data_IF_619700296809
#
_entry.id   IF_619700296809
#
_cell.length_a   1.000
_cell.length_b   1.000
_cell.length_c   1.000
_cell.angle_alpha   90.00
_cell.angle_beta   90.00
_cell.angle_gamma   90.00
#
_symmetry.space_group_name_H-M   'P 1'
#
loop_
_entity.id
_entity.type
_entity.pdbx_description
1 polymer ?
#
# COMPACT_ATOMS: atom_id res chain seq x y z
N UNK A 1 -15.94 0.82 26.92
CA UNK A 1 -16.31 -0.44 26.06
C UNK A 1 -15.72 0.63 24.19
N UNK A 2 -14.38 -0.15 24.30
CA UNK A 2 -14.44 0.31 22.27
C UNK A 2 -15.77 -0.07 22.32
N UNK A 3 -16.80 0.84 21.13
CA UNK A 3 -17.82 -0.02 20.48
C UNK A 3 -17.37 -1.08 19.46
N UNK A 4 -17.86 -2.10 19.10
CA UNK A 4 -17.88 -2.98 18.30
C UNK A 4 -17.77 -2.59 17.09
N UNK A 5 -16.94 -1.89 16.87
CA UNK A 5 -16.41 -1.46 15.09
C UNK A 5 -17.02 -2.57 13.98
N UNK A 6 -17.88 -2.07 13.04
CA UNK A 6 -18.31 -2.89 12.12
C UNK A 6 -18.52 -2.16 10.80
N UNK A 7 -17.77 -2.56 9.82
CA UNK A 7 -18.24 -2.11 8.44
C UNK A 7 -19.01 -2.95 7.50
N UNK A 8 -20.32 -2.71 6.98
CA UNK A 8 -20.70 -2.97 5.96
C UNK A 8 -20.14 -3.22 5.00
N UNK A 9 -19.61 -4.37 4.38
CA UNK A 9 -18.61 -4.99 2.99
C UNK A 9 -18.96 -3.84 2.10
N UNK A 10 -20.15 -3.65 1.82
CA UNK A 10 -20.41 -2.72 0.11
C UNK A 10 -19.83 -1.33 0.70
N UNK A 11 -19.55 -0.95 2.04
CA UNK A 11 -18.78 0.48 2.58
C UNK A 11 -17.19 0.35 2.55
N UNK A 12 -16.73 -0.95 2.40
CA UNK A 12 -15.12 -0.81 2.51
C UNK A 12 -14.72 -1.05 0.60
N UNK A 13 -12.97 -0.69 0.68
CA UNK A 13 -12.20 -1.29 -0.24
C UNK A 13 -10.86 -1.85 0.64
N UNK A 14 -10.21 -2.39 -0.29
CA UNK A 14 -8.77 -3.04 0.17
C UNK A 14 -8.00 -1.97 -0.77
N UNK A 15 -6.85 -1.68 -0.15
CA UNK A 15 -5.58 -1.16 -0.89
C UNK A 15 -4.35 -1.58 -0.71
N UNK A 16 -4.24 -2.03 -1.93
CA UNK A 16 -2.71 -2.75 -1.52
C UNK A 16 -1.72 -2.37 -1.95
N UNK A 17 -0.54 -1.70 -1.50
CA UNK A 17 0.36 -0.83 -1.89
C UNK A 17 1.41 -1.24 -2.20
N UNK A 18 1.75 -1.47 -3.67
CA UNK A 18 3.44 -1.38 -4.68
C UNK A 18 3.85 -2.62 -3.77
N UNK A 19 2.92 -3.91 -3.87
CA UNK A 19 3.71 -5.00 -3.99
C UNK A 19 4.34 -5.49 -5.43
N UNK A 20 5.25 -5.16 -6.32
CA UNK A 20 5.83 -4.80 -7.30
C UNK A 20 7.35 -5.96 -6.42
N UNK A 21 7.70 -6.27 -8.39
CA UNK A 21 9.13 -7.19 -8.14
C UNK A 21 10.27 -5.82 -7.43
N UNK A 22 10.08 -5.06 -7.40
CA UNK A 22 10.94 -3.59 -7.53
C UNK A 22 11.15 -3.42 -5.71
N UNK A 23 10.15 -3.86 -5.26
CA UNK A 23 9.59 -3.61 -4.07
C UNK A 23 9.85 -5.09 -2.85
N UNK A 24 9.77 -5.99 -3.71
CA UNK A 24 9.46 -7.48 -3.03
C UNK A 24 10.63 -8.28 -3.30
N UNK A 25 10.90 -8.19 -4.91
CA UNK A 25 11.82 -9.51 -5.68
C UNK A 25 13.61 -9.37 -4.94
N UNK A 26 14.33 -9.87 -4.88
CA UNK A 26 15.36 -10.03 -4.10
C UNK A 26 16.69 -9.33 -4.78
N UNK A 27 15.90 -9.93 -6.13
CA UNK A 27 17.12 -9.75 -7.43
C UNK A 27 16.86 -8.03 -8.06
N UNK A 28 15.54 -7.52 -7.72
CA UNK A 28 15.45 -5.97 -7.99
C UNK A 28 16.66 -5.11 -7.40
N UNK A 29 16.58 -3.82 -7.52
CA UNK A 29 17.65 -2.70 -7.17
C UNK A 29 16.97 -3.05 -5.65
N UNK A 30 16.01 -2.56 -5.16
CA UNK A 30 16.24 -2.75 -3.31
C UNK A 30 16.78 -4.15 -2.90
N UNK A 31 16.09 -5.29 -3.44
CA UNK A 31 16.82 -6.78 -2.93
C UNK A 31 17.98 -6.32 -2.71
N UNK A 32 18.76 -6.26 -3.92
CA UNK A 32 20.25 -6.20 -3.85
C UNK A 32 21.30 -4.93 -3.15
N UNK A 33 20.22 -4.03 -2.51
CA UNK A 33 20.44 -3.30 -1.34
C UNK A 33 20.88 -3.70 -0.11
N UNK A 34 21.43 -2.88 0.38
CA UNK A 34 21.64 -2.70 2.09
C UNK A 34 19.70 -3.52 2.80
N UNK A 35 18.54 -2.32 2.35
CA UNK A 35 17.47 -2.23 2.38
C UNK A 35 16.95 -3.89 2.82
N UNK A 36 17.29 -4.70 1.50
CA UNK A 36 16.78 -6.19 1.04
C UNK A 36 15.16 -6.09 1.14
N UNK A 37 14.68 -7.06 0.63
CA UNK A 37 13.19 -7.47 0.49
C UNK A 37 12.47 -8.30 1.21
N UNK A 38 13.00 -8.69 2.41
CA UNK A 38 12.98 -10.08 3.01
C UNK A 38 11.51 -9.84 3.82
N UNK A 39 11.23 -8.47 4.57
CA UNK A 39 10.03 -7.82 5.01
C UNK A 39 8.90 -7.99 4.24
N UNK A 40 9.36 -7.30 2.87
CA UNK A 40 8.45 -7.44 1.93
C UNK A 40 7.52 -8.82 1.08
N UNK A 41 8.42 -9.69 0.92
CA UNK A 41 8.03 -10.71 0.88
C UNK A 41 7.15 -11.59 2.10
N UNK A 42 7.96 -11.62 3.10
CA UNK A 42 7.10 -12.23 4.35
C UNK A 42 5.39 -11.73 3.90
N UNK A 43 4.79 -10.69 4.06
CA UNK A 43 3.66 -10.67 3.83
C UNK A 43 3.05 -10.79 3.04
N UNK A 44 3.68 -11.51 1.90
CA UNK A 44 2.70 -11.79 0.86
C UNK A 44 1.97 -12.87 0.83
N UNK A 45 2.07 -13.98 1.38
CA UNK A 45 0.77 -14.77 2.04
C UNK A 45 -0.42 -14.05 2.60
N UNK A 46 0.13 -13.17 3.47
CA UNK A 46 -0.94 -12.66 4.14
C UNK A 46 -1.91 -11.40 3.14
N UNK A 47 -1.02 -11.25 2.58
CA UNK A 47 -1.97 -10.50 1.55
C UNK A 47 -2.71 -10.91 0.38
N UNK A 48 -2.04 -11.89 0.28
CA UNK A 48 -3.12 -12.99 -0.88
C UNK A 48 -4.26 -13.65 -0.52
N UNK A 49 -4.05 -14.01 1.01
CA UNK A 49 -5.13 -14.44 2.04
C UNK A 49 -6.08 -13.58 2.26
N UNK A 50 -6.22 -12.34 2.41
CA UNK A 50 -7.47 -10.96 2.69
C UNK A 50 -7.35 -10.80 1.07
N UNK A 51 -6.71 -10.94 0.08
CA UNK A 51 -7.75 -9.98 -0.90
C UNK A 51 -8.25 -11.08 -1.20
N UNK A 52 -8.21 -12.44 -1.21
CA UNK A 52 -9.02 -13.77 -1.64
C UNK A 52 -10.33 -13.57 -0.73
N UNK A 53 -10.20 -13.11 0.62
CA UNK A 53 -11.35 -12.83 1.74
C UNK A 53 -12.10 -11.91 1.18
N UNK A 54 -11.77 -10.33 0.73
CA UNK A 54 -12.47 -9.33 0.41
C UNK A 54 -12.94 -9.71 -1.28
N UNK A 55 -12.61 -10.46 -1.84
CA UNK A 55 -13.32 -10.58 -3.07
C UNK A 55 -14.49 -11.65 -2.85
N UNK A 56 -14.19 -12.65 -1.81
CA UNK A 56 -15.10 -14.09 -1.66
C UNK A 56 -16.57 -13.03 -0.83
N UNK A 57 -16.52 -11.80 -0.11
CA UNK A 57 -16.93 -10.63 0.56
C UNK A 57 -17.71 -10.23 0.13
N UNK A 58 -17.48 -9.67 -1.39
CA UNK A 58 -17.86 -8.58 -2.26
C UNK A 58 -17.30 -7.17 -2.38
N UNK A 59 -16.06 -7.39 -1.11
CA UNK A 59 -15.25 -6.00 -0.87
C UNK A 59 -14.12 -5.80 -2.00
N UNK A 60 -14.51 -4.33 -3.06
CA UNK A 60 -13.41 -4.02 -4.25
C UNK A 60 -11.84 -4.52 -3.25
N UNK A 61 -10.92 -4.92 -4.20
CA UNK A 61 -9.64 -4.80 -4.24
C UNK A 61 -8.94 -3.77 -5.43
N UNK A 62 -8.18 -2.91 -4.95
CA UNK A 62 -7.52 -2.17 -5.15
C UNK A 62 -5.74 -2.23 -5.17
N UNK A 63 -5.19 -2.66 -6.16
CA UNK A 63 -3.21 -2.41 -6.19
C UNK A 63 -2.68 -1.04 -6.76
N UNK A 64 -1.64 -0.41 -6.14
CA UNK A 64 -1.44 0.58 -6.80
C UNK A 64 -0.06 -0.01 -7.18
N UNK A 65 0.26 0.41 -8.07
CA UNK A 65 1.36 0.33 -9.06
C UNK A 65 2.45 1.75 -9.25
N UNK A 66 3.98 1.52 -8.45
CA UNK A 66 4.44 2.74 -8.45
C UNK A 66 5.66 2.13 -9.93
N UNK A 67 5.21 4.28 -10.53
CA UNK A 67 6.02 3.80 -11.84
C UNK A 67 6.89 4.90 -11.60
N UNK A 68 8.52 4.85 -11.73
CA UNK A 68 9.79 6.16 -11.64
C UNK A 68 10.09 6.18 -13.01
N UNK A 69 9.77 7.81 -13.43
CA UNK A 69 10.95 8.06 -14.84
C UNK A 69 12.32 7.59 -14.58
N UNK A 70 13.34 7.84 -15.81
CA UNK A 70 14.50 8.21 -15.59
C UNK A 70 14.54 9.54 -14.88
N UNK A 71 14.24 10.30 -16.07
CA UNK A 71 14.51 11.78 -16.08
C UNK A 71 13.08 12.34 -15.72
N UNK A 72 12.40 12.37 -14.81
CA UNK A 72 11.38 12.68 -14.21
C UNK A 72 11.03 14.24 -14.27
N UNK A 73 10.32 14.97 -15.19
CA UNK A 73 10.36 16.31 -15.57
C UNK A 73 9.27 17.24 -14.99
N UNK A 74 8.53 16.19 -14.77
CA UNK A 74 7.07 16.69 -13.89
C UNK A 74 7.37 17.26 -12.29
N UNK A 75 8.74 16.44 -11.86
CA UNK A 75 9.34 16.89 -10.40
C UNK A 75 10.17 17.89 -10.30
N UNK A 76 9.24 19.08 -9.79
CA UNK A 76 9.48 20.67 -9.46
C UNK A 76 10.68 20.77 -8.49
N UNK A 77 11.08 20.05 -7.48
CA UNK A 77 12.29 20.32 -6.61
C UNK A 77 13.55 19.44 -7.46
N UNK A 78 14.49 20.45 -7.57
CA UNK A 78 15.94 20.01 -8.65
C UNK A 78 17.12 19.84 -7.80
N UNK A 79 16.83 20.94 -6.04
CA UNK A 79 18.07 20.36 -5.36
C UNK A 79 18.11 19.74 -4.05
N UNK A 80 17.06 18.85 -3.78
CA UNK A 80 16.90 18.18 -2.76
C UNK A 80 17.02 17.12 -3.50
N UNK A 81 17.85 15.90 -3.33
CA UNK A 81 17.86 14.72 -3.90
C UNK A 81 16.45 13.84 -3.37
N UNK A 82 15.82 13.03 -4.12
CA UNK A 82 14.75 12.22 -3.76
C UNK A 82 15.42 11.42 -2.95
N UNK A 83 14.08 10.31 -2.27
CA UNK A 83 15.24 9.59 -1.01
C UNK A 83 15.05 8.24 -2.09
N UNK A 84 15.02 7.97 -3.15
CA UNK A 84 15.56 6.93 -3.98
C UNK A 84 17.13 7.07 -4.65
N UNK A 85 17.47 8.43 -4.88
CA UNK A 85 19.07 8.55 -4.88
C UNK A 85 19.43 8.74 -3.34
N UNK A 86 18.83 8.96 -2.54
CA UNK A 86 19.67 8.77 -0.92
C UNK A 86 20.10 7.85 -0.26
N UNK A 87 19.08 6.70 -1.48
CA UNK A 87 19.03 5.07 -0.76
C UNK A 87 20.14 4.62 -1.80
N UNK A 88 20.52 4.66 -2.93
CA UNK A 88 21.23 3.91 -4.19
C UNK A 88 20.77 3.51 -4.59
N UNK A 89 19.34 3.11 -5.20
CA UNK A 89 18.42 2.86 -6.16
C UNK A 89 17.04 3.38 -6.30
N UNK A 90 16.96 2.84 -7.48
CA UNK A 90 15.49 3.48 -8.04
C UNK A 90 14.82 2.22 -8.24
N UNK A 91 14.25 2.14 -7.62
CA UNK A 91 13.07 0.99 -7.98
C UNK A 91 12.09 1.14 -8.62
N UNK A 92 11.65 -0.14 -9.63
CA UNK A 92 9.79 0.24 -10.27
C UNK A 92 10.22 1.88 -11.73
N UNK A 93 10.84 1.35 -12.18
CA UNK A 93 11.76 2.06 -13.06
C UNK A 93 10.75 1.75 -14.56
N UNK A 94 9.90 2.99 -14.82
CA UNK A 94 9.07 2.33 -16.14
C UNK A 94 9.65 1.96 -17.27
N UNK A 95 8.84 0.63 -17.47
CA UNK A 95 9.49 0.01 -18.72
C UNK A 95 10.26 -1.46 -18.44
N UNK A 96 10.75 -1.25 -16.89
CA UNK A 96 11.23 -2.93 -16.21
C UNK A 96 10.44 -3.45 -15.59
N UNK A 97 11.24 -4.61 -15.70
CA UNK A 97 10.50 -5.42 -15.01
C UNK A 97 9.82 -5.45 -13.40
N UNK A 98 10.79 -4.74 -12.69
CA UNK A 98 10.67 -3.85 -11.72
C UNK A 98 9.30 -3.61 -11.38
N UNK A 99 8.84 -2.62 -12.35
CA UNK A 99 7.09 -2.55 -12.49
C UNK A 99 6.22 -3.39 -12.27
N UNK A 100 6.24 -4.61 -12.52
CA UNK A 100 5.53 -5.87 -12.63
C UNK A 100 5.02 -6.13 -11.16
N UNK A 101 4.36 -6.38 -10.77
CA UNK A 101 3.63 -7.29 -9.97
C UNK A 101 4.48 -8.34 -8.85
N UNK A 102 4.46 -8.61 -7.86
CA UNK A 102 5.39 -9.87 -7.51
C UNK A 102 5.07 -11.33 -7.96
N UNK A 103 5.55 -12.03 -8.19
CA UNK A 103 4.64 -13.41 -8.21
C UNK A 103 4.50 -13.88 -6.84
N UNK A 104 3.22 -14.45 -7.28
CA UNK A 104 2.44 -14.74 -5.51
C UNK A 104 1.38 -13.82 -5.49
N UNK A 105 1.81 -12.35 -5.73
CA UNK A 105 0.45 -11.27 -5.71
C UNK A 105 -0.76 -11.17 -6.59
N UNK A 106 -2.01 -12.35 -5.80
CA UNK A 106 -2.96 -12.47 -6.64
C UNK A 106 -3.50 -11.51 -7.06
N UNK A 107 -3.06 -10.31 -8.15
CA UNK A 107 -3.98 -9.43 -8.80
C UNK A 107 -5.09 -10.65 -9.66
N UNK A 108 -6.39 -10.05 -9.56
CA UNK A 108 -7.22 -10.46 -10.43
C UNK A 108 -7.61 -9.41 -11.82
N UNK A 109 -8.69 -10.06 -12.38
CA UNK A 109 -8.92 -9.37 -13.74
C UNK A 109 -9.66 -8.49 -13.01
N UNK A 110 -10.49 -8.77 -12.06
CA UNK A 110 -11.91 -7.56 -11.72
C UNK A 110 -11.32 -6.76 -10.74
N UNK A 111 -9.75 -6.65 -10.10
CA UNK A 111 -9.65 -6.10 -9.55
C UNK A 111 -9.03 -4.35 -10.34
N UNK A 112 -9.04 -3.15 -9.55
CA UNK A 112 -8.46 -2.20 -9.76
C UNK A 112 -6.71 -2.00 -9.31
N UNK A 113 -6.44 -1.69 -10.74
CA UNK A 113 -5.26 -0.74 -10.77
C UNK A 113 -5.02 0.65 -11.24
N UNK A 114 -4.04 0.97 -10.09
CA UNK A 114 -3.80 2.45 -9.67
C UNK A 114 -2.42 2.76 -10.15
N UNK A 115 -1.95 3.23 -11.09
CA UNK A 115 -1.02 4.14 -11.44
C UNK A 115 -0.13 4.92 -10.60
N UNK A 116 0.80 5.08 -10.10
CA UNK A 116 1.36 6.44 -9.57
C UNK A 116 2.52 6.34 -9.61
N UNK A 117 3.18 8.15 -9.59
CA UNK A 117 4.67 8.56 -10.01
C UNK A 117 5.02 9.36 -8.65
N UNK A 118 4.19 8.99 -7.37
CA UNK A 118 4.43 9.79 -5.72
C UNK A 118 4.34 9.32 -5.09
N UNK A 119 4.94 8.98 -3.66
CA UNK A 119 4.69 8.16 -2.66
C UNK A 119 3.17 7.84 -2.51
N UNK A 120 2.42 8.90 -1.97
CA UNK A 120 1.35 8.39 -2.38
C UNK A 120 0.31 7.87 -3.01
N UNK A 121 -0.77 6.55 -3.20
CA UNK A 121 -1.62 6.78 -4.08
C UNK A 121 -2.46 7.71 -4.49
N UNK A 122 -2.60 8.51 -3.41
CA UNK A 122 -3.43 9.43 -3.43
C UNK A 122 -3.36 10.73 -5.04
N UNK A 123 -1.84 11.18 -4.83
CA UNK A 123 -1.46 11.75 -5.64
C UNK A 123 -1.26 11.77 -7.08
N UNK A 124 -2.29 13.06 -7.52
CA UNK A 124 -1.87 12.76 -9.47
C UNK A 124 -2.62 11.70 -9.77
N UNK A 125 -3.47 10.80 -9.33
CA UNK A 125 -4.21 9.56 -9.38
C UNK A 125 -5.76 9.59 -9.62
N UNK A 126 -6.69 8.54 -9.84
CA UNK A 126 -7.68 8.25 -10.32
C UNK A 126 -8.46 7.44 -8.73
N UNK A 127 -7.41 7.31 -7.93
CA UNK A 127 -7.75 6.37 -6.58
C UNK A 127 -9.07 6.98 -6.26
N UNK A 128 -9.18 8.18 -5.95
CA UNK A 128 -10.26 8.61 -4.72
C UNK A 128 -11.48 8.47 -5.81
N UNK A 129 -11.09 8.99 -7.18
CA UNK A 129 -12.67 8.96 -8.08
C UNK A 129 -13.04 7.19 -8.12
N UNK A 130 -11.84 6.37 -8.43
CA UNK A 130 -12.46 4.79 -7.85
C UNK A 130 -13.24 4.68 -6.74
N UNK A 131 -12.64 5.03 -5.87
CA UNK A 131 -13.20 4.59 -4.02
C UNK A 131 -14.41 5.31 -3.76
N UNK A 132 -14.95 6.90 -4.68
CA UNK A 132 -15.64 7.28 -4.09
C UNK A 132 -17.17 6.43 -5.08
N UNK A 133 -16.67 6.22 -6.69
CA UNK A 133 -17.72 5.33 -7.48
C UNK A 133 -18.01 3.98 -6.81
N UNK A 134 -17.03 3.31 -6.30
CA UNK A 134 -17.27 1.89 -5.25
C UNK A 134 -17.85 2.59 -4.28
N UNK A 135 -18.28 3.96 -3.47
CA UNK A 135 -19.34 3.82 -2.18
C UNK A 135 -18.55 3.79 -1.14
N UNK A 136 -17.04 3.69 -0.83
CA UNK A 136 -15.97 3.61 -0.50
C UNK A 136 -16.20 4.17 0.65
N UNK A 137 -16.23 3.80 2.13
CA UNK A 137 -16.05 5.13 3.31
C UNK A 137 -15.05 4.01 4.34
N UNK A 138 -15.20 2.98 3.99
CA UNK A 138 -13.89 2.28 5.13
C UNK A 138 -12.48 1.86 3.94
N UNK A 139 -11.23 2.37 3.97
CA UNK A 139 -10.38 1.80 3.63
C UNK A 139 -9.23 1.04 4.36
N UNK A 140 -9.68 -0.43 4.32
CA UNK A 140 -8.68 -1.44 4.45
C UNK A 140 -7.29 -0.99 3.88
N UNK A 141 -5.94 -1.18 4.61
CA UNK A 141 -4.65 -0.76 3.87
C UNK A 141 -3.84 -1.83 4.09
N UNK A 142 -2.94 -2.44 3.13
CA UNK A 142 -2.09 -3.20 3.08
C UNK A 142 -0.60 -2.94 1.96
N UNK A 143 0.52 -3.73 2.15
CA UNK A 143 1.65 -3.24 1.53
C UNK A 143 2.75 -3.03 1.52
N UNK A 144 3.77 -2.10 0.75
CA UNK A 144 4.62 -1.49 1.14
C UNK A 144 5.05 -0.33 1.08
N UNK A 145 6.15 0.33 1.19
CA UNK A 145 6.79 0.34 2.42
C UNK A 145 6.34 1.46 3.47
N UNK A 146 5.84 0.88 4.81
CA UNK A 146 4.66 1.28 6.25
C UNK A 146 5.07 2.73 5.96
N UNK A 147 6.73 3.08 5.92
CA UNK A 147 6.72 4.49 6.56
C UNK A 147 7.41 5.42 5.58
N UNK A 148 6.80 4.82 4.02
CA UNK A 148 6.87 5.85 2.98
C UNK A 148 5.38 5.66 2.15
N UNK A 149 5.19 4.67 1.08
CA UNK A 149 4.22 4.88 0.68
C UNK A 149 3.13 4.51 1.32
N UNK A 150 3.11 3.47 1.76
CA UNK A 150 1.70 3.44 2.93
C UNK A 150 1.54 4.44 3.94
N UNK A 151 2.53 5.44 4.51
CA UNK A 151 2.11 6.46 5.41
C UNK A 151 1.46 7.61 4.38
N UNK A 152 2.43 7.55 3.16
CA UNK A 152 1.59 9.07 2.33
C UNK A 152 0.51 8.86 2.20
N UNK A 153 -0.08 7.61 1.68
CA UNK A 153 -1.48 7.22 1.52
C UNK A 153 -2.55 7.09 2.42
N UNK A 154 -2.17 6.60 3.91
CA UNK A 154 -2.74 6.69 5.02
C UNK A 154 -3.17 8.34 5.33
N UNK A 155 -2.06 8.99 5.40
CA UNK A 155 -2.44 10.61 5.69
C UNK A 155 -3.29 11.34 4.44
N UNK A 156 -2.66 10.70 2.97
CA UNK A 156 -4.08 11.71 2.26
C UNK A 156 -5.24 11.18 2.36
N UNK A 157 -5.43 9.79 2.66
CA UNK A 157 -6.60 8.74 3.03
C UNK A 157 -7.70 9.77 4.01
N UNK A 158 -6.96 9.87 5.08
CA UNK A 158 -7.25 10.41 6.25
C UNK A 158 -7.61 11.78 6.31
N UNK A 159 -6.94 13.00 5.13
CA UNK A 159 -7.28 14.38 4.73
C UNK A 159 -8.74 14.38 3.82
N UNK A 160 -8.90 13.00 3.10
CA UNK A 160 -10.21 12.62 2.27
C UNK A 160 -11.40 12.11 3.13
N UNK A 161 -11.18 12.38 4.58
CA UNK A 161 -12.57 10.93 5.31
C UNK A 161 -12.86 10.48 5.26
N UNK A 162 -11.59 8.83 4.79
CA UNK A 162 -11.90 8.01 4.83
C UNK A 162 -11.79 7.12 6.07
N UNK A 163 -12.75 6.56 6.52
CA UNK A 163 -12.17 5.87 7.72
C UNK A 163 -11.02 4.24 7.76
N UNK A 164 -10.05 4.74 8.41
CA UNK A 164 -9.47 4.08 8.29
C UNK A 164 -9.04 2.61 9.16
N UNK A 165 -8.54 1.41 8.29
CA UNK A 165 -8.00 0.05 9.19
C UNK A 165 -6.54 -0.42 8.34
N UNK A 166 -5.41 -0.22 9.47
CA UNK A 166 -4.04 -0.74 8.92
C UNK A 166 -3.65 -1.72 9.10
N UNK A 167 -3.70 -2.95 8.16
CA UNK A 167 -3.79 -4.26 8.37
C UNK A 167 -2.34 -4.59 8.71
N UNK A 168 -1.47 -4.83 10.47
CA UNK A 168 -0.24 -4.76 10.72
C UNK A 168 0.25 -6.08 9.87
N UNK A 169 -0.32 -6.82 10.07
CA UNK A 169 0.22 -8.23 9.52
C UNK A 169 0.34 -8.16 8.03
N UNK A 170 0.01 -7.42 6.93
CA UNK A 170 -0.21 -7.37 5.81
C UNK A 170 0.67 -5.88 5.23
N UNK A 171 1.19 -5.34 6.15
CA UNK A 171 2.01 -4.01 5.83
C UNK A 171 3.80 -4.80 6.05
N UNK A 172 4.63 -3.92 5.30
CA UNK A 172 6.10 -4.26 5.65
C UNK A 172 6.77 -3.28 5.27
N UNK A 173 7.60 -2.59 6.15
CA UNK A 173 9.14 -1.20 6.13
C UNK A 173 10.09 -2.26 5.72
N UNK A 174 11.33 -1.01 5.22
CA UNK A 174 12.68 -0.85 4.72
C UNK A 174 13.21 -0.90 6.24
N UNK A 175 12.58 0.02 6.92
CA UNK A 175 13.46 0.30 8.50
C UNK A 175 12.53 -0.55 9.58
N UNK A 176 12.68 -1.45 10.48
CA UNK A 176 11.90 -1.87 11.51
C UNK A 176 12.01 -0.78 12.34
N UNK A 177 12.55 0.16 12.86
CA UNK A 177 12.34 1.05 13.70
C UNK A 177 11.16 2.28 13.26
N UNK A 178 11.24 2.69 11.97
CA UNK A 178 10.75 3.51 11.35
C UNK A 178 8.76 2.65 10.89
N UNK A 179 9.14 1.32 10.56
CA UNK A 179 7.85 0.90 10.28
C UNK A 179 6.69 0.70 11.86
N UNK A 180 7.54 -0.03 13.00
CA UNK A 180 7.26 0.33 14.65
C UNK A 180 6.50 1.66 14.38
N UNK A 181 7.38 2.74 14.38
CA UNK A 181 6.74 4.18 14.58
C UNK A 181 5.25 4.56 13.79
N UNK A 182 5.66 4.25 12.37
CA UNK A 182 4.16 4.30 11.63
C UNK A 182 3.30 3.66 12.49
N UNK A 183 3.01 2.89 12.36
CA UNK A 183 1.84 1.79 13.03
C UNK A 183 1.61 2.69 14.45
N UNK A 184 2.29 2.85 15.48
CA UNK A 184 2.21 3.91 16.33
C UNK A 184 1.42 5.35 16.31
N UNK A 185 2.10 5.79 15.28
CA UNK A 185 1.29 7.24 14.74
C UNK A 185 -0.04 6.72 14.43
N UNK A 186 -0.53 5.48 13.18
CA UNK A 186 -1.78 5.20 12.67
C UNK A 186 -2.60 4.76 13.65
N UNK A 187 -2.23 4.37 14.93
CA UNK A 187 -3.27 3.84 15.78
C UNK A 187 -3.74 5.08 16.87
N UNK A 188 -2.81 6.01 16.79
CA UNK A 188 -2.72 7.35 17.99
C UNK A 188 -3.90 8.16 16.57
N UNK A 189 -3.63 8.62 15.84
CA UNK A 189 -4.07 9.81 14.91
C UNK A 189 -4.80 9.41 13.89
N UNK A 190 -4.88 8.04 12.92
CA UNK A 190 -4.98 7.74 11.64
C UNK A 190 -6.64 6.79 11.86
N UNK A 191 -6.39 6.20 12.83
CA UNK A 191 -7.05 4.88 12.35
C UNK A 191 -7.01 3.96 13.00
N UNK A 192 -7.71 2.32 12.62
CA UNK A 192 -6.83 1.48 13.40
C UNK A 192 -6.37 0.64 13.01
N UNK A 193 -5.63 -0.22 13.65
CA UNK A 193 -4.12 -0.67 13.65
C UNK A 193 -4.44 -2.29 13.98
N UNK A 194 -4.83 -3.15 13.44
CA UNK A 194 -5.28 -4.50 13.48
C UNK A 194 -4.85 -5.26 12.62
N UNK A 195 -5.14 -6.37 12.85
CA UNK A 195 -4.50 -7.59 11.70
C UNK A 195 -5.57 -8.05 10.90
N UNK A 196 -5.56 -8.70 10.03
CA UNK A 196 -6.24 -9.24 8.68
C UNK A 196 -7.31 -10.28 8.94
N UNK A 197 -6.94 -11.32 10.09
CA UNK A 197 -8.10 -12.10 10.73
C UNK A 197 -9.12 -11.38 11.40
N UNK A 198 -8.65 -10.00 12.54
CA UNK A 198 -9.61 -9.45 13.07
C UNK A 198 -10.58 -8.23 12.10
N UNK A 199 -9.94 -8.01 10.94
CA UNK A 199 -10.49 -7.14 9.82
C UNK A 199 -11.73 -8.35 9.41
N UNK A 200 -11.11 -9.39 8.99
CA UNK A 200 -12.31 -10.06 8.31
C UNK A 200 -13.50 -10.33 9.57
N UNK A 201 -13.20 -9.83 10.49
CA UNK A 201 -14.58 -10.35 11.85
C UNK A 201 -15.72 -9.33 11.85
N UNK A 202 -14.63 -8.36 11.44
CA UNK A 202 -15.75 -6.53 11.65
C UNK A 202 -16.39 -6.49 10.30
N UNK A 203 -15.92 -7.04 9.39
CA UNK A 203 -16.54 -6.89 7.92
C UNK A 203 -17.85 -7.53 8.04
N UNK A 204 -19.41 -7.13 8.09
CA UNK A 204 -20.78 -7.19 8.45
C UNK A 204 -21.24 -7.51 7.15
#
# INVERSE_FOLDING_TARGET
MKAKLKFPASECALLVVDMQNGFVHPDSAMGRSRAGTKAQRAIVPAIAAIAGHCRSAGVPVLWSKQEHFQDDATRARKKILPHSARQGFLPCLLGTWETEFYPGVPVAAEDHVVAKHRASAFYNTNLETKLRMLGTRCLAIAGCNTEFCVESTVRDAYARDFELVILRDCVAGINPRFHKHSLEIFQAYFGEVMDSAEFRRILA
#
